data_IF_502861957267
#
_entry.id   IF_502861957267
#
_cell.length_a   1.000
_cell.length_b   1.000
_cell.length_c   1.000
_cell.angle_alpha   90.00
_cell.angle_beta   90.00
_cell.angle_gamma   90.00
#
_symmetry.space_group_name_H-M   'P 1'
#
loop_
_entity.id
_entity.type
_entity.pdbx_description
1 polymer ?
#
# COMPACT_ATOMS: atom_id res chain seq x y z
N UNK A 1 -6.29 -20.46 2.97
CA UNK A 1 -5.22 -19.43 3.11
C UNK A 1 -4.35 -19.60 4.07
N UNK A 2 -2.33 -19.31 3.39
CA UNK A 2 -1.78 -19.73 4.77
C UNK A 2 -0.83 -18.73 4.35
N UNK A 3 0.34 -18.20 4.76
CA UNK A 3 1.42 -17.38 4.85
C UNK A 3 2.44 -17.98 5.40
N UNK A 4 3.24 -18.40 4.99
CA UNK A 4 4.23 -19.35 5.50
C UNK A 4 4.30 -20.93 5.86
N UNK A 5 3.08 -20.96 5.74
CA UNK A 5 2.70 -22.52 6.26
C UNK A 5 1.74 -21.79 7.92
N UNK A 6 1.80 -20.60 8.25
CA UNK A 6 0.62 -20.09 9.14
C UNK A 6 -0.46 -20.04 8.55
N UNK A 7 -1.71 -19.93 9.49
CA UNK A 7 -3.06 -19.58 9.37
C UNK A 7 -3.19 -17.98 9.11
N UNK A 8 -4.08 -16.99 8.91
CA UNK A 8 -4.91 -15.95 8.73
C UNK A 8 -4.60 -15.20 10.16
N UNK A 9 -5.40 -16.17 10.94
CA UNK A 9 -5.33 -15.60 12.22
C UNK A 9 -4.02 -15.75 13.36
N UNK A 10 -3.01 -16.16 12.84
CA UNK A 10 -1.32 -16.53 13.19
C UNK A 10 -0.51 -15.70 12.77
N UNK A 11 -0.98 -14.55 11.27
CA UNK A 11 -0.18 -13.54 10.69
C UNK A 11 -0.98 -11.95 10.77
N UNK A 12 0.09 -11.33 11.05
CA UNK A 12 -0.12 -9.98 11.77
C UNK A 12 -0.28 -9.46 10.21
N UNK A 13 -1.49 -9.05 9.50
CA UNK A 13 -2.20 -8.29 8.79
C UNK A 13 -2.25 -6.78 8.43
N UNK A 14 -2.07 -5.86 8.17
CA UNK A 14 -2.75 -4.53 7.86
C UNK A 14 -3.16 -4.54 6.41
N UNK A 15 -4.48 -4.07 6.65
CA UNK A 15 -4.91 -3.58 5.69
C UNK A 15 -5.43 -2.35 4.96
N UNK A 16 -4.97 -1.80 3.81
CA UNK A 16 -5.54 -0.26 3.09
C UNK A 16 -6.46 -0.57 1.97
N UNK A 17 -7.72 0.03 2.63
CA UNK A 17 -8.86 0.10 1.67
C UNK A 17 -9.19 0.93 0.83
N UNK A 18 -9.82 0.52 -0.53
CA UNK A 18 -9.55 1.36 -1.42
C UNK A 18 -10.40 2.50 -1.03
N UNK A 19 -11.42 2.67 -0.29
CA UNK A 19 -11.92 3.87 0.36
C UNK A 19 -12.10 4.46 1.75
N UNK A 20 -10.38 4.86 1.80
CA UNK A 20 -9.64 5.36 3.10
C UNK A 20 -10.49 6.22 3.94
N UNK A 21 -11.95 6.80 3.28
CA UNK A 21 -12.41 8.04 3.74
C UNK A 21 -13.30 7.14 5.01
N UNK A 22 -13.91 6.49 4.58
CA UNK A 22 -14.88 5.28 4.86
C UNK A 22 -14.06 4.24 6.02
N UNK A 23 -13.14 4.17 5.87
CA UNK A 23 -11.71 3.36 6.60
C UNK A 23 -11.45 4.09 7.76
N UNK A 24 -11.05 5.45 8.30
CA UNK A 24 -11.23 6.10 9.40
C UNK A 24 -12.59 6.49 9.96
N UNK A 25 -11.92 6.67 11.61
CA UNK A 25 -12.87 6.54 12.59
C UNK A 25 -13.07 8.11 12.46
N UNK A 26 -14.26 8.78 12.26
CA UNK A 26 -14.74 10.15 11.91
C UNK A 26 -14.67 10.90 13.33
N UNK A 27 -15.35 9.93 14.15
CA UNK A 27 -14.74 10.46 15.70
C UNK A 27 -13.34 10.99 16.64
N UNK A 28 -12.63 10.40 16.06
CA UNK A 28 -11.03 9.92 16.91
C UNK A 28 -10.56 10.83 16.12
N UNK A 29 -9.48 11.50 16.33
CA UNK A 29 -8.63 12.22 15.96
C UNK A 29 -7.58 11.49 14.80
N UNK A 30 -6.64 12.02 14.05
CA UNK A 30 -5.94 11.12 13.36
C UNK A 30 -4.89 10.59 13.63
N UNK A 31 -4.20 11.27 14.65
CA UNK A 31 -2.87 10.57 15.41
C UNK A 31 -3.88 9.40 16.26
N UNK A 32 -5.09 9.33 17.00
CA UNK A 32 -6.19 8.37 17.38
C UNK A 32 -6.03 7.32 16.63
N UNK A 33 -6.66 7.36 15.35
CA UNK A 33 -6.67 6.57 14.11
C UNK A 33 -5.35 5.72 13.82
N UNK A 34 -4.31 6.44 14.05
CA UNK A 34 -3.18 5.60 13.85
C UNK A 34 -2.94 4.40 14.61
N UNK A 35 -3.23 5.15 16.11
CA UNK A 35 -2.54 4.63 17.36
C UNK A 35 -3.57 3.87 17.26
N UNK A 36 -4.70 4.01 17.03
CA UNK A 36 -5.74 2.78 17.59
C UNK A 36 -5.52 1.25 17.44
N UNK A 37 -4.83 0.85 16.68
CA UNK A 37 -4.65 -0.68 16.48
C UNK A 37 -3.44 -1.04 17.54
N UNK A 38 -2.66 -0.17 18.18
CA UNK A 38 -1.63 -0.62 18.96
C UNK A 38 -2.00 -0.84 20.41
N UNK A 39 -3.24 0.55 20.34
CA UNK A 39 -4.03 0.12 21.47
C UNK A 39 -4.71 -0.85 21.82
N UNK A 40 -5.27 -1.58 21.03
CA UNK A 40 -6.39 -3.07 20.55
C UNK A 40 -4.95 -3.68 21.15
N UNK A 41 -3.87 -3.51 20.76
CA UNK A 41 -2.65 -5.02 20.85
C UNK A 41 -2.59 -4.61 22.54
N UNK A 42 -2.67 -3.73 23.64
CA UNK A 42 -2.89 -3.37 24.63
C UNK A 42 -1.06 -2.99 24.77
N UNK A 43 -0.54 -2.36 24.21
CA UNK A 43 0.71 -1.80 23.88
C UNK A 43 1.04 -0.46 25.35
N UNK A 44 1.18 -0.42 25.66
CA UNK A 44 2.04 0.63 26.77
C UNK A 44 1.71 1.82 26.12
N UNK A 45 1.37 3.31 26.52
CA UNK A 45 1.50 4.18 26.20
C UNK A 45 3.06 4.69 24.87
N UNK A 46 3.78 5.23 26.29
CA UNK A 46 5.09 4.93 25.49
C UNK A 46 5.35 4.14 24.51
N UNK A 47 5.01 3.03 24.63
CA UNK A 47 5.22 2.07 22.77
C UNK A 47 4.41 3.05 22.06
N UNK A 48 3.57 3.09 21.85
CA UNK A 48 2.40 3.53 21.30
C UNK A 48 3.04 5.36 20.95
N UNK A 49 3.08 6.05 21.98
CA UNK A 49 4.24 6.95 21.18
C UNK A 49 4.90 7.19 20.65
N UNK A 50 5.61 6.41 20.37
CA UNK A 50 7.14 5.97 20.10
C UNK A 50 6.60 5.21 18.84
N UNK A 51 6.41 4.53 18.34
CA UNK A 51 5.86 4.69 17.28
C UNK A 51 5.31 4.70 16.19
N UNK A 52 4.28 5.64 16.68
CA UNK A 52 3.73 6.79 16.14
C UNK A 52 4.36 7.76 15.25
N UNK A 53 5.81 8.53 16.16
CA UNK A 53 6.43 9.53 16.04
C UNK A 53 7.33 8.43 15.15
N UNK A 54 7.89 7.57 15.31
CA UNK A 54 8.73 7.11 13.96
C UNK A 54 7.71 6.71 12.87
N UNK A 55 6.14 6.39 12.59
CA UNK A 55 5.86 6.50 11.31
C UNK A 55 5.99 7.93 10.79
N UNK A 56 5.38 8.88 11.76
CA UNK A 56 5.46 9.97 11.48
C UNK A 56 6.83 10.56 10.83
N UNK A 57 8.24 10.34 10.96
CA UNK A 57 9.23 10.60 10.78
C UNK A 57 9.37 9.99 9.56
N UNK A 58 8.97 8.40 8.92
CA UNK A 58 9.19 8.05 7.89
C UNK A 58 8.59 8.29 6.65
N UNK A 59 7.16 8.71 7.09
CA UNK A 59 6.25 9.42 5.82
C UNK A 59 6.46 10.93 5.82
N UNK A 60 7.30 11.69 6.50
CA UNK A 60 7.65 13.05 6.54
C UNK A 60 6.54 13.91 6.53
N UNK A 61 5.50 13.72 7.50
CA UNK A 61 4.31 14.24 7.85
C UNK A 61 4.28 15.85 8.49
N UNK A 62 3.86 16.53 7.26
CA UNK A 62 4.00 18.13 7.63
C UNK A 62 2.30 18.80 8.15
N UNK A 63 1.36 17.61 7.95
CA UNK A 63 0.24 17.98 8.56
C UNK A 63 -0.25 18.15 10.00
N UNK A 64 -1.11 18.37 10.72
CA UNK A 64 -1.52 18.35 11.82
C UNK A 64 -2.37 17.37 12.17
N UNK A 65 -2.00 16.23 13.04
CA UNK A 65 -2.31 14.96 13.13
C UNK A 65 -3.48 15.11 14.33
N UNK A 66 -3.76 15.75 14.87
CA UNK A 66 -4.88 16.46 16.11
C UNK A 66 -6.07 16.73 15.15
N UNK A 67 -6.04 16.92 13.97
CA UNK A 67 -7.16 17.40 12.99
C UNK A 67 -8.32 15.87 13.18
N UNK A 68 -9.37 16.03 12.99
CA UNK A 68 -10.67 15.13 11.98
C UNK A 68 -9.82 14.38 11.20
N UNK A 69 -10.32 13.13 10.67
CA UNK A 69 -10.23 12.81 9.39
C UNK A 69 -10.97 13.36 8.21
N UNK A 70 -12.19 14.18 8.23
CA UNK A 70 -12.75 14.83 7.97
C UNK A 70 -12.42 16.67 7.55
N UNK A 71 -10.93 16.57 8.70
CA UNK A 71 -10.40 18.17 8.03
C UNK A 71 -9.41 17.83 7.15
N UNK A 72 -8.87 17.03 7.01
CA UNK A 72 -8.07 16.59 6.12
C UNK A 72 -8.04 16.37 4.75
N UNK A 73 -7.16 16.87 2.94
CA UNK A 73 -6.80 16.65 2.34
C UNK A 73 -7.34 15.43 2.19
N UNK A 74 -7.49 14.79 0.60
CA UNK A 74 -7.38 12.90 0.96
C UNK A 74 -6.69 12.59 0.95
N UNK A 75 -5.29 13.21 -0.10
CA UNK A 75 -3.88 12.64 0.39
C UNK A 75 -3.56 12.08 1.49
N UNK A 76 -3.51 13.11 2.63
CA UNK A 76 -3.06 13.35 3.88
C UNK A 76 -3.99 11.98 4.88
N UNK A 77 -5.47 12.05 3.99
CA UNK A 77 -6.32 10.91 4.75
C UNK A 77 -5.90 9.35 3.94
N UNK A 78 -5.42 9.10 3.31
CA UNK A 78 -4.63 8.48 2.62
C UNK A 78 -3.54 7.32 3.42
N UNK A 79 -2.73 8.55 3.67
CA UNK A 79 -0.98 8.37 3.80
C UNK A 79 -1.25 8.17 5.56
N UNK A 80 -2.30 8.73 6.64
CA UNK A 80 -2.58 8.16 7.51
C UNK A 80 -3.36 7.30 7.94
N UNK A 81 -4.52 6.62 7.08
CA UNK A 81 -4.56 5.03 6.20
C UNK A 81 -3.77 4.07 6.92
N UNK A 82 -2.46 4.44 5.62
CA UNK A 82 -1.12 3.98 5.51
C UNK A 82 -0.55 3.38 6.68
N UNK A 83 -0.13 4.22 7.53
CA UNK A 83 0.21 4.35 8.50
C UNK A 83 -0.87 3.65 9.91
N UNK A 84 -1.87 3.80 9.94
CA UNK A 84 -2.63 3.21 11.15
C UNK A 84 -2.35 1.01 10.40
N UNK A 85 -2.58 1.41 9.12
CA UNK A 85 -2.15 -0.35 8.31
C UNK A 85 -0.83 -0.41 8.73
N UNK A 86 0.31 0.06 9.09
CA UNK A 86 1.63 -0.20 8.94
C UNK A 86 2.14 -0.11 10.97
N UNK A 87 1.06 0.92 11.20
CA UNK A 87 1.35 0.49 12.79
C UNK A 87 1.71 -0.57 13.41
N UNK A 88 0.77 -1.71 13.48
CA UNK A 88 1.02 -3.26 14.33
C UNK A 88 2.39 -3.22 14.13
N UNK A 89 3.05 -3.03 12.75
CA UNK A 89 4.16 -4.22 12.28
C UNK A 89 3.62 -5.10 11.78
N UNK A 90 3.18 -5.04 10.32
CA UNK A 90 2.28 -6.01 9.95
C UNK A 90 3.39 -7.15 8.88
N UNK A 91 3.31 -8.47 8.87
CA UNK A 91 3.99 -9.30 8.39
C UNK A 91 3.83 -9.47 6.85
N UNK A 92 2.05 -8.95 6.76
CA UNK A 92 1.33 -8.90 5.38
C UNK A 92 0.45 -7.54 4.92
N UNK A 93 0.85 -6.59 4.45
CA UNK A 93 0.29 -5.62 3.91
C UNK A 93 -0.22 -5.74 2.64
N UNK A 94 -1.97 -5.28 2.71
CA UNK A 94 -3.07 -5.63 1.73
C UNK A 94 -2.86 -3.96 1.46
N UNK A 95 -3.11 -3.96 0.09
CA UNK A 95 -2.72 -2.41 -0.74
C UNK A 95 -4.61 -2.56 -1.29
N UNK A 96 -5.14 -1.95 -1.48
CA UNK A 96 -6.77 -2.03 -2.36
C UNK A 96 -6.49 -1.39 -3.04
N UNK A 97 -6.42 -0.82 -4.20
CA UNK A 97 -6.60 0.59 -4.86
C UNK A 97 -5.75 1.86 -4.26
N UNK A 98 -4.83 2.05 -3.46
CA UNK A 98 -4.37 2.91 -2.40
C UNK A 98 -4.07 4.33 -3.24
N UNK A 99 -3.87 4.47 -4.73
CA UNK A 99 -3.85 5.38 -5.10
C UNK A 99 -4.91 6.23 -6.04
N UNK A 100 -6.11 4.97 -6.34
CA UNK A 100 -6.96 5.63 -6.81
C UNK A 100 -7.84 7.16 -6.73
N UNK A 101 -7.79 7.34 -5.69
CA UNK A 101 -8.35 8.67 -5.57
C UNK A 101 -7.26 10.26 -5.44
N UNK A 102 -5.95 9.90 -5.67
CA UNK A 102 -4.94 10.57 -5.44
C UNK A 102 -4.35 11.45 -6.85
N UNK A 103 -3.97 12.88 -6.63
CA UNK A 103 -2.62 13.26 -7.37
C UNK A 103 -2.13 12.65 -7.62
N UNK A 104 -1.02 12.85 -9.17
CA UNK A 104 0.37 12.74 -9.25
C UNK A 104 1.23 12.74 -8.17
N UNK A 105 1.12 14.05 -8.00
CA UNK A 105 2.53 14.46 -6.94
C UNK A 105 1.73 13.06 -5.45
N UNK A 106 0.94 12.90 -4.95
CA UNK A 106 0.77 12.29 -3.77
C UNK A 106 0.79 10.58 -4.46
N UNK A 107 0.47 10.29 -5.00
CA UNK A 107 0.69 9.25 -5.83
C UNK A 107 2.07 8.89 -5.65
N UNK A 108 2.96 9.85 -6.38
CA UNK A 108 4.24 9.59 -6.39
C UNK A 108 4.89 9.19 -5.33
N UNK A 109 4.57 10.40 -3.93
CA UNK A 109 4.88 10.61 -2.46
C UNK A 109 4.70 8.81 -1.94
N UNK A 110 3.78 8.50 -1.97
CA UNK A 110 3.26 7.21 -1.32
C UNK A 110 3.75 5.76 -1.91
N UNK A 111 3.82 6.08 -3.32
CA UNK A 111 4.93 4.75 -4.05
C UNK A 111 6.32 4.86 -3.63
N UNK A 112 6.83 5.95 -3.32
CA UNK A 112 8.27 6.27 -3.00
C UNK A 112 8.00 5.58 -1.39
N UNK A 113 7.19 5.92 -0.80
CA UNK A 113 7.29 5.70 1.18
C UNK A 113 6.93 3.81 1.23
N UNK A 114 6.25 3.64 0.19
CA UNK A 114 6.00 2.07 0.27
C UNK A 114 6.94 1.48 0.30
N UNK A 115 7.96 1.71 -1.21
CA UNK A 115 9.28 1.00 -1.34
C UNK A 115 10.36 1.29 -0.02
N UNK A 116 9.80 2.23 0.72
CA UNK A 116 11.02 2.47 1.67
C UNK A 116 10.55 1.86 2.91
N UNK A 117 9.17 1.64 2.83
CA UNK A 117 8.86 0.24 4.02
C UNK A 117 9.23 -1.17 3.66
N UNK A 118 9.80 -1.18 2.63
CA UNK A 118 9.02 -2.69 1.97
C UNK A 118 10.76 -2.89 2.07
N UNK A 119 11.42 -1.91 1.65
CA UNK A 119 13.14 -2.06 1.92
C UNK A 119 13.67 -2.42 2.96
N UNK A 120 13.11 -1.72 4.07
CA UNK A 120 13.44 -1.51 5.56
C UNK A 120 12.97 -2.00 6.32
N UNK A 121 11.66 -3.02 6.00
CA UNK A 121 11.14 -4.33 6.96
C UNK A 121 10.71 -5.46 6.65
N UNK A 122 11.23 -5.31 5.14
CA UNK A 122 10.90 -6.96 4.04
C UNK A 122 9.45 -7.16 4.45
N UNK A 123 8.41 -6.24 4.91
CA UNK A 123 7.18 -6.28 4.63
C UNK A 123 6.04 -7.48 3.38
N UNK A 124 5.47 -8.03 3.11
CA UNK A 124 5.27 -8.92 2.15
C UNK A 124 4.23 -7.90 2.16
N UNK A 125 4.05 -7.19 0.56
CA UNK A 125 3.08 -6.68 0.16
C UNK A 125 1.96 -7.05 -1.11
N UNK A 126 0.40 -6.98 -0.67
CA UNK A 126 0.00 -7.16 -1.78
C UNK A 126 -1.07 -6.48 -2.46
N UNK A 127 -0.71 -6.09 -3.36
CA UNK A 127 -1.53 -4.82 -4.26
C UNK A 127 -1.91 -5.61 -5.36
N UNK A 128 -3.71 -5.01 -5.08
CA UNK A 128 -4.72 -4.83 -6.28
C UNK A 128 -4.31 -3.50 -6.75
N UNK A 129 -4.47 -3.33 -7.94
CA UNK A 129 -4.49 -2.20 -8.83
C UNK A 129 -5.17 -2.37 -10.37
N UNK A 130 -6.02 -2.03 -10.87
CA UNK A 130 -6.35 -1.32 -12.38
C UNK A 130 -4.99 -1.00 -13.17
N UNK A 131 -4.52 -0.27 -12.53
CA UNK A 131 -3.05 0.58 -13.35
C UNK A 131 -2.33 -0.01 -13.47
N UNK A 132 -1.87 -0.76 -14.92
CA UNK A 132 -0.61 -1.31 -14.75
C UNK A 132 0.64 -0.64 -14.45
N UNK A 133 1.05 0.63 -14.82
CA UNK A 133 1.92 1.31 -14.62
C UNK A 133 2.31 0.95 -12.91
N UNK A 134 0.89 1.50 -12.06
CA UNK A 134 1.51 1.11 -10.66
C UNK A 134 2.31 -0.57 -10.09
N UNK A 135 1.27 -1.24 -10.88
CA UNK A 135 1.76 -2.77 -10.78
C UNK A 135 3.14 -2.83 -11.21
N UNK A 136 3.66 -2.51 -12.36
CA UNK A 136 5.09 -2.84 -13.08
C UNK A 136 5.95 -2.25 -11.54
N UNK A 137 5.44 -0.55 -11.31
CA UNK A 137 6.40 0.24 -10.49
C UNK A 137 6.54 -0.61 -9.36
N UNK A 138 5.59 -1.18 -8.48
CA UNK A 138 5.89 -1.95 -7.21
C UNK A 138 6.15 -3.21 -6.45
N UNK A 139 5.55 -3.80 -7.71
CA UNK A 139 5.65 -5.25 -7.82
C UNK A 139 7.24 -5.69 -8.17
N UNK A 140 7.27 -7.04 -7.07
CA UNK A 140 8.37 -8.38 -8.41
C UNK A 140 7.66 -9.25 -8.58
N UNK A 141 6.49 -9.18 -8.73
CA UNK A 141 5.72 -10.32 -9.20
C UNK A 141 4.40 -9.94 -9.55
N UNK A 142 3.47 -10.06 -10.87
CA UNK A 142 2.34 -9.43 -11.27
C UNK A 142 1.27 -10.17 -11.78
N UNK A 143 0.27 -10.87 -10.84
CA UNK A 143 -0.40 -11.91 -11.53
C UNK A 143 -1.76 -11.02 -12.31
N UNK A 144 -1.83 -11.19 -13.71
CA UNK A 144 -3.36 -11.07 -14.47
C UNK A 144 -4.20 -11.66 -14.15
N UNK A 145 -5.21 -11.05 -14.24
CA UNK A 145 -6.43 -12.42 -13.94
C UNK A 145 -7.50 -11.76 -15.10
N UNK A 146 -8.15 -13.07 -15.47
CA UNK A 146 -9.26 -12.72 -16.57
C UNK A 146 -10.51 -12.36 -16.10
N UNK A 147 -11.55 -11.66 -16.54
CA UNK A 147 -12.57 -11.82 -16.73
C UNK A 147 -13.22 -12.41 -15.93
N UNK A 148 -14.80 -12.46 -15.51
CA UNK A 148 -15.62 -13.20 -14.72
C UNK A 148 -15.42 -14.36 -16.09
N UNK A 149 -15.60 -15.75 -15.63
CA UNK A 149 -15.54 -16.15 -14.01
C UNK A 149 -13.54 -16.09 -13.93
N UNK A 150 -13.02 -15.13 -12.68
CA UNK A 150 -12.23 -15.19 -12.81
C UNK A 150 -10.90 -15.68 -12.20
N UNK A 151 -10.53 -15.99 -13.14
CA UNK A 151 -8.96 -16.91 -12.87
C UNK A 151 -7.49 -16.40 -13.41
N UNK A 152 -6.24 -16.86 -12.81
CA UNK A 152 -4.93 -16.18 -13.21
C UNK A 152 -4.23 -16.42 -14.44
N UNK A 153 -4.38 -15.53 -15.48
CA UNK A 153 -4.50 -15.47 -16.57
C UNK A 153 -2.43 -15.83 -17.23
N UNK A 154 -2.04 -14.65 -16.10
CA UNK A 154 -0.40 -14.97 -16.22
C UNK A 154 -0.01 -14.29 -14.80
N UNK A 155 1.56 -14.83 -14.76
CA UNK A 155 2.01 -14.68 -13.70
C UNK A 155 3.66 -13.89 -14.51
N UNK A 156 3.97 -12.86 -14.19
CA UNK A 156 5.31 -12.06 -14.99
C UNK A 156 6.15 -11.99 -13.58
N UNK A 157 6.84 -12.31 -13.55
CA UNK A 157 8.40 -12.16 -12.63
C UNK A 157 8.94 -10.30 -13.27
N UNK A 158 9.36 -9.79 -12.32
CA UNK A 158 9.69 -8.21 -12.59
C UNK A 158 10.99 -8.42 -11.18
N UNK A 159 11.67 -8.41 -11.84
CA UNK A 159 12.92 -8.22 -10.81
C UNK A 159 14.54 -7.41 -10.62
N UNK A 160 13.60 -6.05 -11.45
CA UNK A 160 14.50 -4.67 -11.59
C UNK A 160 14.75 -4.38 -10.11
N UNK A 161 15.99 -3.72 -10.03
CA UNK A 161 16.23 -3.10 -8.73
C UNK A 161 15.17 -2.29 -8.21
N UNK A 162 15.74 -2.28 -6.62
CA UNK A 162 14.96 -1.35 -5.67
C UNK A 162 15.76 -0.34 -5.05
N UNK A 163 15.27 1.46 -4.99
CA UNK A 163 14.47 1.78 -5.11
C UNK A 163 14.10 2.00 -6.93
N UNK A 164 12.58 1.71 -7.08
CA UNK A 164 12.51 2.19 -8.38
C UNK A 164 11.83 3.70 -8.29
N UNK A 165 12.24 4.59 -9.18
CA UNK A 165 12.23 5.96 -8.88
C UNK A 165 11.64 6.77 -10.14
N UNK A 166 11.08 7.81 -10.65
CA UNK A 166 10.62 8.40 -11.79
C UNK A 166 11.47 8.22 -12.86
N UNK A 167 12.64 8.23 -12.79
CA UNK A 167 13.78 7.87 -13.73
C UNK A 167 13.34 6.16 -14.10
N UNK A 168 12.77 5.21 -13.93
CA UNK A 168 12.30 4.26 -13.92
C UNK A 168 11.67 3.91 -14.59
N UNK A 169 10.38 4.79 -14.96
CA UNK A 169 9.32 5.21 -15.87
C UNK A 169 9.90 4.87 -17.28
N UNK A 170 10.71 5.22 -17.33
CA UNK A 170 11.53 5.92 -18.70
C UNK A 170 12.87 4.27 -19.12
N UNK A 171 12.78 3.21 -18.41
CA UNK A 171 14.16 2.18 -18.70
C UNK A 171 13.57 1.10 -19.45
N UNK A 172 13.79 0.86 -20.19
CA UNK A 172 13.56 -0.32 -21.34
C UNK A 172 13.06 -0.99 -21.15
N UNK A 173 13.09 -1.98 -19.88
CA UNK A 173 12.66 -2.76 -19.29
C UNK A 173 11.53 -2.63 -18.22
N UNK A 174 11.18 -1.48 -17.81
CA UNK A 174 9.81 -0.86 -17.53
C UNK A 174 9.05 -1.23 -18.69
N UNK A 175 9.21 0.00 -19.20
CA UNK A 175 8.32 -0.17 -20.81
C UNK A 175 7.87 -1.52 -21.24
N UNK A 176 8.87 -2.31 -21.13
CA UNK A 176 8.86 -3.72 -21.63
C UNK A 176 7.74 -4.32 -20.98
N UNK A 177 8.02 -4.88 -19.71
CA UNK A 177 6.81 -4.91 -18.89
C UNK A 177 5.93 -4.58 -18.81
N UNK A 178 5.85 -2.90 -18.60
CA UNK A 178 4.34 -2.81 -18.93
C UNK A 178 3.72 -3.09 -20.62
N UNK A 179 3.79 -3.22 -21.23
CA UNK A 179 4.29 -3.33 -22.77
C UNK A 179 3.14 -4.59 -22.66
N UNK A 180 4.33 -5.50 -22.47
CA UNK A 180 3.70 -7.06 -22.20
C UNK A 180 2.08 -7.08 -21.52
N UNK A 181 2.36 -6.67 -20.26
CA UNK A 181 1.23 -6.84 -19.14
C UNK A 181 0.00 -6.18 -19.87
N UNK A 182 -0.12 -4.91 -20.56
CA UNK A 182 -0.95 -4.34 -21.24
C UNK A 182 -1.49 -5.25 -22.20
N UNK A 183 -0.55 -6.39 -23.34
CA UNK A 183 -1.22 -7.70 -23.68
C UNK A 183 -1.70 -8.43 -24.01
N UNK A 184 -1.24 -8.69 -22.91
CA UNK A 184 -1.74 -9.91 -22.37
C UNK A 184 -3.10 -9.36 -21.65
N UNK A 185 -3.38 -8.39 -20.93
CA UNK A 185 -4.65 -7.74 -20.51
C UNK A 185 -5.69 -7.44 -21.40
N UNK A 186 -5.45 -6.96 -22.63
CA UNK A 186 -6.06 -6.64 -24.14
C UNK A 186 -6.68 -8.15 -24.66
N UNK A 187 -6.21 -9.03 -24.30
CA UNK A 187 -5.87 -10.49 -24.69
C UNK A 187 -6.95 -11.36 -24.18
N UNK A 188 -7.04 -10.91 -22.52
CA UNK A 188 -7.63 -11.93 -21.91
C UNK A 188 -9.57 -10.55 -21.87
N UNK A 189 -9.36 -9.40 -22.12
CA UNK A 189 -10.45 -8.62 -22.36
C UNK A 189 -11.17 -9.18 -23.20
N UNK A 190 -10.47 -9.28 -24.27
CA UNK A 190 -11.44 -9.75 -25.97
C UNK A 190 -11.96 -11.14 -25.97
N UNK A 191 -11.78 -11.72 -25.16
CA UNK A 191 -12.06 -12.82 -24.89
C UNK A 191 -13.54 -13.20 -24.01
#
# INVERSE_FOLDING_TARGET
ILFDGKSLAQTKIGYVFQNYREAMFPWLRTIDNIAYPLRLEGRSKAEVDARVEELVASFDVKFDLKRYPYELSGGQQQTASIMRALAPGPEVLFLDEPFSALDFEMTLFIREKLQEVFLQTGTTMLLVSHDLEEAVYLADQILLLTKRPTRVAEILDYADARPRTVETLSEPSFIQMKKLSLEIFQREVRK
#
